data_IF_457502133909
#
_entry.id   IF_457502133909
#
_cell.length_a   1.000
_cell.length_b   1.000
_cell.length_c   1.000
_cell.angle_alpha   90.00
_cell.angle_beta   90.00
_cell.angle_gamma   90.00
#
_symmetry.space_group_name_H-M   'P 1'
#
loop_
_entity.id
_entity.type
_entity.pdbx_description
1 polymer ?
#
# COMPACT_ATOMS: atom_id res chain seq x y z
N UNK A 1 24.31 18.49 -2.20
CA UNK A 1 22.90 18.61 -2.17
C UNK A 1 22.31 17.26 -1.68
N UNK A 2 22.14 16.96 -0.34
CA UNK A 2 21.48 15.75 -0.16
C UNK A 2 20.33 14.97 -0.52
N UNK A 3 20.19 13.82 -0.77
CA UNK A 3 18.84 13.23 -1.15
C UNK A 3 17.88 13.53 -0.23
N UNK A 4 16.87 13.08 -0.41
CA UNK A 4 15.82 13.32 0.42
C UNK A 4 15.15 12.34 0.51
N UNK A 5 13.65 11.87 1.30
CA UNK A 5 13.13 10.86 1.37
C UNK A 5 11.46 11.31 0.86
N UNK A 6 10.68 11.09 0.12
CA UNK A 6 9.20 11.35 -0.33
C UNK A 6 8.42 10.45 0.32
N UNK A 7 6.78 10.65 -0.06
CA UNK A 7 5.85 9.83 -0.41
C UNK A 7 5.05 10.45 -1.21
N UNK A 8 4.95 9.47 -2.08
CA UNK A 8 4.04 10.32 -3.28
C UNK A 8 2.45 8.83 -2.64
N UNK A 9 1.12 9.56 -2.78
CA UNK A 9 0.50 9.01 -2.75
C UNK A 9 -0.49 9.03 -4.06
N UNK A 10 -0.99 7.90 -4.93
CA UNK A 10 -1.83 8.50 -5.92
C UNK A 10 -2.84 7.74 -6.06
N UNK A 11 -3.56 8.34 -6.59
CA UNK A 11 -5.05 7.93 -6.86
C UNK A 11 -5.47 7.73 -8.25
N UNK A 12 -5.99 6.50 -8.55
CA UNK A 12 -5.97 6.48 -10.12
C UNK A 12 -7.72 5.91 -10.34
N UNK A 13 -7.74 5.70 -11.73
CA UNK A 13 -9.04 5.73 -12.17
C UNK A 13 -9.15 4.09 -11.66
N UNK A 14 -10.21 3.55 -11.33
CA UNK A 14 -10.33 1.91 -11.19
C UNK A 14 -10.14 0.67 -12.09
N UNK A 15 -9.30 1.16 -13.58
CA UNK A 15 -9.12 -0.21 -14.26
C UNK A 15 -8.04 -0.33 -13.89
N UNK A 16 -7.88 -1.49 -13.43
CA UNK A 16 -6.74 -2.72 -13.57
C UNK A 16 -6.27 -2.83 -14.64
N UNK A 17 -6.62 -2.78 -16.09
CA UNK A 17 -5.80 -3.20 -17.14
C UNK A 17 -4.63 -2.32 -17.29
N UNK A 18 -4.83 -0.99 -16.68
CA UNK A 18 -3.44 -0.27 -17.05
C UNK A 18 -2.49 -0.09 -15.56
N UNK A 19 -2.84 -0.44 -15.27
CA UNK A 19 -2.15 -0.73 -13.92
C UNK A 19 -0.74 -0.68 -13.98
N UNK A 20 -0.69 -2.15 -14.28
CA UNK A 20 1.07 -2.45 -14.78
C UNK A 20 2.00 -1.17 -15.30
N UNK A 21 1.17 -0.95 -16.68
CA UNK A 21 1.84 0.06 -17.55
C UNK A 21 1.90 1.10 -16.57
N UNK A 22 1.21 1.89 -15.83
CA UNK A 22 1.41 2.73 -14.84
C UNK A 22 2.88 2.61 -13.53
N UNK A 23 2.66 1.46 -13.08
CA UNK A 23 3.94 1.06 -12.35
C UNK A 23 5.37 0.77 -12.73
N UNK A 24 5.09 0.44 -14.13
CA UNK A 24 6.02 0.57 -14.53
C UNK A 24 7.00 1.96 -15.42
N UNK A 25 5.84 2.71 -16.00
CA UNK A 25 6.42 4.09 -15.92
C UNK A 25 6.89 4.82 -14.80
N UNK A 26 5.87 4.74 -13.31
CA UNK A 26 6.47 5.33 -12.01
C UNK A 26 7.74 4.69 -12.05
N UNK A 27 7.86 3.59 -11.82
CA UNK A 27 9.82 3.11 -11.57
C UNK A 27 10.67 3.45 -12.70
N UNK A 28 10.31 3.65 -13.98
CA UNK A 28 11.16 3.94 -14.90
C UNK A 28 12.11 5.08 -14.30
N UNK A 29 10.70 6.30 -14.14
CA UNK A 29 11.10 7.54 -14.00
C UNK A 29 12.22 7.73 -12.63
N UNK A 30 11.39 6.81 -11.85
CA UNK A 30 12.04 7.44 -10.48
C UNK A 30 13.46 6.62 -10.52
N UNK A 31 13.94 5.58 -11.33
CA UNK A 31 15.25 5.16 -12.07
C UNK A 31 16.29 5.86 -12.89
N UNK A 32 15.42 6.82 -13.33
CA UNK A 32 16.33 7.22 -14.41
C UNK A 32 16.77 8.59 -13.82
N UNK A 33 16.36 8.95 -12.82
CA UNK A 33 16.13 10.43 -11.85
C UNK A 33 17.21 10.01 -10.90
N UNK A 34 17.73 8.56 -10.74
CA UNK A 34 18.77 8.59 -9.82
C UNK A 34 17.91 8.32 -8.47
N UNK A 35 16.49 7.97 -8.33
CA UNK A 35 15.99 7.51 -7.29
C UNK A 35 15.88 5.96 -6.76
N UNK A 36 16.09 5.91 -5.64
CA UNK A 36 15.78 4.39 -5.01
C UNK A 36 14.14 3.94 -4.32
N UNK A 37 13.43 3.34 -4.30
CA UNK A 37 12.39 3.19 -3.97
C UNK A 37 12.77 2.24 -2.73
N UNK A 38 12.06 3.14 -1.52
CA UNK A 38 12.16 2.61 0.10
C UNK A 38 11.03 1.34 0.22
N UNK A 39 9.89 1.65 -0.29
CA UNK A 39 8.72 0.99 0.04
C UNK A 39 7.36 1.36 -0.97
N UNK A 40 6.77 0.42 -1.41
CA UNK A 40 5.66 -0.02 -2.06
C UNK A 40 4.73 -0.13 -1.82
N UNK A 41 3.47 0.48 -2.00
CA UNK A 41 2.49 -0.52 -1.48
C UNK A 41 1.07 -0.28 -2.10
N UNK A 42 0.36 -1.25 -2.73
CA UNK A 42 -0.77 -1.56 -3.84
C UNK A 42 -1.66 -1.36 -2.49
N UNK A 43 -2.67 -0.30 -2.06
CA UNK A 43 -3.69 -0.17 -1.33
C UNK A 43 -4.89 -0.76 -2.04
N UNK A 44 -5.29 -1.06 -3.77
CA UNK A 44 -6.12 -1.52 -3.94
C UNK A 44 -6.92 -0.66 -4.54
N UNK A 45 -8.46 -1.46 -4.79
CA UNK A 45 -9.27 -0.70 -5.28
C UNK A 45 -10.29 -0.46 -3.93
N UNK A 46 -10.43 1.24 -3.93
CA UNK A 46 -11.34 1.61 -2.36
C UNK A 46 -12.54 2.77 -3.10
N UNK A 47 -13.39 2.79 -2.20
CA UNK A 47 -14.66 3.33 -2.51
C UNK A 47 -14.21 4.29 -1.99
N UNK A 48 -14.43 5.93 -2.80
CA UNK A 48 -14.13 7.12 -2.92
C UNK A 48 -15.85 7.95 -1.73
N UNK A 49 -15.08 8.68 -0.71
CA UNK A 49 -15.87 9.29 -0.13
C UNK A 49 -16.96 10.07 -1.05
N UNK A 50 -16.23 10.38 -1.96
CA UNK A 50 -17.15 11.56 -2.98
C UNK A 50 -16.52 10.90 -4.54
N UNK A 51 -17.84 10.72 -5.22
CA UNK A 51 -17.43 10.76 -6.86
C UNK A 51 -15.75 11.50 -7.37
N UNK A 52 -15.40 10.75 -7.83
CA UNK A 52 -14.17 12.03 -8.74
C UNK A 52 -13.89 11.39 -9.84
N UNK A 53 -14.55 12.38 -10.96
CA UNK A 53 -14.54 12.15 -12.47
C UNK A 53 -15.65 11.20 -12.50
N UNK A 54 -16.59 11.40 -12.15
CA UNK A 54 -17.60 10.09 -11.88
C UNK A 54 -17.10 9.06 -11.93
N UNK A 55 -16.25 8.52 -10.79
CA UNK A 55 -16.18 7.24 -10.34
C UNK A 55 -16.70 7.46 -9.06
N UNK A 56 -16.94 6.33 -8.67
CA UNK A 56 -17.19 6.02 -6.75
C UNK A 56 -16.03 4.81 -6.57
N UNK A 57 -15.05 4.83 -6.88
CA UNK A 57 -14.10 3.64 -6.87
C UNK A 57 -12.74 4.52 -7.39
N UNK A 58 -11.66 4.18 -6.43
CA UNK A 58 -9.78 4.39 -7.00
C UNK A 58 -9.44 3.40 -6.88
N UNK A 59 -8.18 3.33 -7.37
CA UNK A 59 -7.08 2.76 -7.04
C UNK A 59 -5.86 3.66 -6.43
N UNK A 60 -5.31 3.04 -5.01
CA UNK A 60 -4.71 3.67 -4.46
C UNK A 60 -3.16 3.30 -4.44
N UNK A 61 -2.46 3.82 -4.57
CA UNK A 61 -0.50 3.35 -4.51
C UNK A 61 0.01 4.23 -3.86
N UNK A 62 0.79 3.69 -3.13
CA UNK A 62 2.14 4.93 -2.79
C UNK A 62 3.57 4.18 -2.72
N UNK A 63 4.02 5.39 -2.73
CA UNK A 63 5.42 5.34 -3.41
C UNK A 63 6.19 6.11 -2.48
N UNK A 64 7.28 5.46 -2.02
CA UNK A 64 7.96 6.18 -0.88
C UNK A 64 9.91 5.52 -1.19
N UNK A 65 10.59 7.02 -1.38
CA UNK A 65 11.23 6.84 -2.13
C UNK A 65 12.28 8.31 -1.97
N UNK A 66 13.63 7.56 -2.01
CA UNK A 66 14.83 8.23 -2.20
C UNK A 66 15.05 9.12 -3.13
N UNK A 67 15.75 10.55 -3.24
CA UNK A 67 16.12 11.01 -4.35
C UNK A 67 15.85 12.77 -4.31
N UNK A 68 15.96 13.38 -4.85
CA UNK A 68 16.16 15.23 -5.43
C UNK A 68 14.87 15.74 -5.66
N UNK A 69 14.53 16.96 -5.00
CA UNK A 69 13.62 17.74 -5.12
C UNK A 69 13.26 17.73 -6.63
N UNK A 70 14.45 17.92 -7.82
CA UNK A 70 13.90 17.43 -9.09
C UNK A 70 13.18 16.21 -9.24
N UNK A 71 13.73 15.15 -8.74
CA UNK A 71 12.89 14.11 -8.95
C UNK A 71 11.21 14.16 -8.76
N UNK A 72 11.10 14.41 -7.65
CA UNK A 72 9.85 14.74 -6.95
C UNK A 72 9.11 15.75 -7.64
N UNK A 73 10.02 17.18 -8.33
CA UNK A 73 9.24 17.57 -9.20
C UNK A 73 8.75 16.80 -10.48
N UNK A 74 9.60 16.41 -11.12
CA UNK A 74 9.54 15.40 -12.40
C UNK A 74 8.38 14.31 -12.20
N UNK A 75 8.44 13.50 -11.28
CA UNK A 75 7.53 12.59 -10.93
C UNK A 75 6.01 13.41 -10.64
N UNK A 76 6.18 14.55 -10.40
CA UNK A 76 4.57 15.08 -10.09
C UNK A 76 3.94 15.80 -11.50
N UNK A 77 5.40 16.52 -11.97
CA UNK A 77 4.78 17.01 -13.54
C UNK A 77 4.42 15.62 -13.99
N UNK A 78 5.03 14.42 -14.22
CA UNK A 78 4.36 12.93 -15.21
C UNK A 78 2.77 12.94 -14.46
N UNK A 79 2.75 13.02 -13.12
CA UNK A 79 0.98 12.41 -12.30
C UNK A 79 0.26 13.43 -12.75
N UNK A 80 0.69 14.56 -13.43
CA UNK A 80 -0.34 16.01 -13.27
C UNK A 80 -0.84 15.49 -14.61
N UNK A 81 0.08 15.29 -15.78
CA UNK A 81 -0.44 15.26 -17.14
C UNK A 81 -1.22 13.56 -17.30
N UNK A 82 -0.88 12.44 -16.95
CA UNK A 82 -1.80 11.54 -16.67
C UNK A 82 -2.81 11.34 -16.60
N UNK A 83 -3.77 11.27 -17.72
CA UNK A 83 -5.27 11.45 -17.68
C UNK A 83 -5.78 10.12 -16.33
N UNK A 84 -5.20 9.13 -16.35
CA UNK A 84 -5.61 8.06 -15.43
C UNK A 84 -5.52 8.57 -14.25
N UNK A 85 -4.55 9.50 -13.64
CA UNK A 85 -4.33 10.17 -12.08
C UNK A 85 -5.18 11.00 -11.94
N UNK A 86 -6.44 10.67 -10.89
CA UNK A 86 -7.61 11.52 -10.51
C UNK A 86 -6.79 12.77 -9.18
N UNK A 87 -5.62 12.01 -8.51
CA UNK A 87 -5.55 12.75 -7.71
C UNK A 87 -3.57 12.13 -7.27
N UNK A 88 -3.43 13.26 -6.31
CA UNK A 88 -1.77 13.24 -5.79
C UNK A 88 -1.41 13.81 -4.97
N UNK A 89 -0.50 13.20 -3.66
CA UNK A 89 -0.37 14.37 -2.61
C UNK A 89 0.98 13.34 -2.90
N UNK A 90 2.01 14.50 -2.86
CA UNK A 90 3.49 14.19 -2.15
C UNK A 90 4.07 14.81 -0.46
N UNK A 91 4.56 14.44 -0.12
CA UNK A 91 5.01 14.58 1.61
C UNK A 91 6.59 14.29 1.34
N UNK A 92 7.25 15.09 2.13
CA UNK A 92 8.41 15.60 2.61
C UNK A 92 8.57 14.72 3.31
N UNK A 93 9.35 13.72 3.49
CA UNK A 93 9.62 12.61 5.03
C UNK A 93 10.97 13.15 6.07
N UNK A 94 11.81 13.14 4.67
CA UNK A 94 13.33 13.53 5.31
C UNK A 94 13.99 14.50 4.52
N UNK A 95 14.25 15.48 5.24
CA UNK A 95 14.90 16.24 4.27
C UNK A 95 16.23 16.03 3.97
N UNK A 96 16.79 14.87 4.45
CA UNK A 96 18.43 14.39 4.63
C UNK A 96 18.09 12.66 4.66
N UNK A 97 18.27 12.02 3.63
CA UNK A 97 18.06 10.66 3.34
C UNK A 97 19.19 10.21 2.88
N UNK A 98 20.37 9.67 3.77
CA UNK A 98 21.47 8.91 3.20
C UNK A 98 21.62 7.67 2.65
N UNK A 99 22.27 6.88 2.03
CA UNK A 99 22.02 5.47 1.55
C UNK A 99 22.44 4.38 3.08
N UNK A 100 22.61 5.61 4.25
CA UNK A 100 22.67 4.43 5.54
C UNK A 100 21.41 4.52 5.78
N UNK A 101 20.56 5.77 5.69
CA UNK A 101 19.28 5.99 6.44
C UNK A 101 18.67 5.12 5.34
N UNK A 102 18.59 4.96 4.24
CA UNK A 102 17.91 4.11 3.45
C UNK A 102 18.23 2.36 3.25
N UNK A 103 19.17 2.01 3.81
CA UNK A 103 19.80 0.86 4.10
C UNK A 103 18.96 0.18 5.81
N UNK A 104 18.80 1.00 6.35
CA UNK A 104 18.16 1.00 7.82
C UNK A 104 16.77 0.97 7.45
N UNK A 105 16.39 1.68 6.81
CA UNK A 105 14.39 1.90 6.30
C UNK A 105 14.23 0.80 6.08
N UNK A 106 14.86 0.00 5.04
CA UNK A 106 14.47 -1.54 4.40
C UNK A 106 14.91 -2.22 5.13
N UNK A 107 15.62 -2.12 6.35
CA UNK A 107 15.92 -3.02 6.99
C UNK A 107 14.86 -3.00 8.45
N UNK A 108 14.50 -1.99 8.72
CA UNK A 108 13.13 -1.58 9.38
C UNK A 108 11.94 -2.48 8.67
N UNK A 109 11.67 -1.77 7.88
CA UNK A 109 10.74 -2.75 6.91
C UNK A 109 10.25 -3.87 7.43
N UNK A 110 11.59 -4.57 6.63
CA UNK A 110 11.44 -5.50 6.12
C UNK A 110 11.24 -6.93 7.46
N UNK A 111 11.47 -6.24 8.82
CA UNK A 111 11.64 -6.59 10.09
C UNK A 111 9.90 -6.48 10.14
N UNK A 112 9.48 -5.22 10.46
CA UNK A 112 8.17 -5.18 10.35
C UNK A 112 6.81 -6.15 9.54
N UNK A 113 7.39 -6.36 8.53
CA UNK A 113 6.64 -7.14 7.89
C UNK A 113 6.75 -8.46 8.20
N UNK A 114 7.92 -8.86 8.60
CA UNK A 114 7.82 -10.28 9.10
C UNK A 114 7.19 -10.36 10.50
N UNK A 115 7.19 -9.40 11.09
CA UNK A 115 6.85 -9.70 12.42
C UNK A 115 5.04 -9.28 12.26
N UNK A 116 4.46 -8.58 10.88
CA UNK A 116 3.03 -9.06 10.96
C UNK A 116 2.73 -10.26 10.11
N UNK A 117 3.33 -10.94 9.52
CA UNK A 117 3.24 -12.53 9.18
C UNK A 117 3.27 -12.87 10.00
N UNK A 118 4.14 -13.06 11.12
CA UNK A 118 4.42 -14.04 12.44
C UNK A 118 3.12 -13.90 12.98
N UNK A 119 2.14 -12.25 13.47
CA UNK A 119 1.10 -12.74 14.02
C UNK A 119 0.19 -12.53 13.80
N UNK A 120 -0.08 -12.93 12.17
CA UNK A 120 -1.25 -13.13 11.40
C UNK A 120 -1.04 -14.94 11.49
N UNK A 121 -0.11 -15.42 11.05
CA UNK A 121 -0.38 -16.78 10.79
C UNK A 121 -0.72 -17.29 12.65
N UNK A 122 -0.11 -16.31 13.58
CA UNK A 122 -0.37 -17.19 14.89
C UNK A 122 -2.30 -16.56 15.29
N UNK A 123 -2.41 -15.48 14.62
CA UNK A 123 -4.11 -15.32 14.63
C UNK A 123 -5.00 -16.58 14.20
N UNK A 124 -4.17 -16.25 12.51
CA UNK A 124 -4.73 -17.91 12.10
C UNK A 124 -5.18 -19.20 12.64
N UNK A 125 -3.85 -19.05 13.44
CA UNK A 125 -3.76 -20.93 14.14
C UNK A 125 -4.67 -20.27 15.31
N UNK A 126 -5.19 -19.67 16.10
CA UNK A 126 -5.83 -19.42 17.59
C UNK A 126 -7.21 -19.28 16.86
N UNK A 127 -7.25 -18.76 15.80
CA UNK A 127 -8.91 -18.95 14.91
C UNK A 127 -9.20 -20.51 15.06
N UNK A 128 -8.25 -21.07 14.49
CA UNK A 128 -8.83 -22.26 13.73
C UNK A 128 -8.62 -23.21 14.42
N UNK A 129 -8.39 -23.21 15.88
CA UNK A 129 -8.37 -23.74 17.08
C UNK A 129 -9.85 -23.32 18.05
N UNK A 130 -9.88 -22.04 17.64
CA UNK A 130 -11.23 -21.99 18.72
C UNK A 130 -12.66 -22.16 17.64
N UNK A 131 -12.60 -22.30 16.32
CA UNK A 131 -13.12 -23.04 15.60
C UNK A 131 -13.70 -24.52 15.83
N UNK A 132 -12.36 -25.01 15.72
CA UNK A 132 -12.42 -26.03 15.99
C UNK A 132 -12.91 -26.93 17.44
N UNK A 133 -12.78 -26.29 18.65
CA UNK A 133 -13.60 -26.47 19.31
C UNK A 133 -14.62 -26.03 19.92
N UNK A 134 -15.57 -25.46 18.93
CA UNK A 134 -16.79 -25.17 18.82
C UNK A 134 -17.93 -25.82 18.39
N UNK A 135 -17.44 -27.13 18.21
CA UNK A 135 -18.96 -28.06 17.34
C UNK A 135 -19.31 -29.10 18.45
N UNK A 136 -19.27 -28.73 19.93
CA UNK A 136 -19.65 -29.50 20.55
C UNK A 136 -20.71 -29.66 20.65
N UNK A 137 -21.56 -28.82 20.69
CA UNK A 137 -22.16 -28.85 21.68
C UNK A 137 -24.15 -28.78 21.38
N UNK A 138 -24.33 -29.03 20.45
CA UNK A 138 -25.46 -28.75 20.19
C UNK A 138 -26.28 -29.76 20.24
N UNK A 139 -25.95 -30.61 20.74
CA UNK A 139 -26.89 -31.23 20.59
C UNK A 139 -27.83 -31.15 21.06
N UNK A 140 -28.62 -31.12 21.95
CA UNK A 140 -29.79 -32.39 22.64
C UNK A 140 -30.98 -30.98 22.58
N UNK A 141 -31.52 -31.08 22.67
CA UNK A 141 -32.37 -30.63 22.98
C UNK A 141 -33.51 -30.92 22.66
N UNK A 142 -33.35 -31.76 22.56
CA UNK A 142 -34.63 -32.21 22.16
C UNK A 142 -35.65 -32.40 23.03
N UNK A 143 -35.75 -32.02 23.31
CA UNK A 143 -37.04 -31.87 23.57
C UNK A 143 -38.05 -32.61 23.95
N UNK A 144 -38.54 -33.18 24.18
CA UNK A 144 -39.14 -33.60 24.32
C UNK A 144 -40.33 -33.20 24.31
N UNK A 145 -41.02 -33.27 25.07
CA UNK A 145 -42.12 -33.15 25.17
C UNK A 145 -43.14 -33.59 25.12
N UNK A 146 -43.89 -33.78 24.94
CA UNK A 146 -44.40 -33.65 24.75
C UNK A 146 -45.66 -34.04 25.47
N UNK A 147 -46.12 -34.27 25.55
CA UNK A 147 -47.30 -34.38 25.89
C UNK A 147 -48.04 -33.49 25.84
#
# INVERSE_FOLDING_TARGET
MHPRRYETLILLAPNLDTLETFKNKVDGLLAAGGGQIVRFEDWGRRRLAYPVQKETYGHYLLYDYQGGPALASELERNLKIDEKVFKYLTLVLAKKFTEEDLTAAREKLLAEAARRESEKARREEAGAEAEGGGEEDDAETAGDDEE
#
